data_IF_999671224612
#
_entry.id   IF_999671224612
#
_cell.length_a   1.000
_cell.length_b   1.000
_cell.length_c   1.000
_cell.angle_alpha   90.00
_cell.angle_beta   90.00
_cell.angle_gamma   90.00
#
_symmetry.space_group_name_H-M   'P 1'
#
loop_
_entity.id
_entity.type
_entity.pdbx_description
1 polymer ?
#
# COMPACT_ATOMS: atom_id res chain seq x y z
N UNK A 1 17.22 36.13 -10.63
CA UNK A 1 16.58 35.66 -9.87
C UNK A 1 16.74 33.52 -10.09
N UNK A 2 16.77 33.63 -8.68
CA UNK A 2 17.00 32.36 -8.21
C UNK A 2 15.84 31.76 -7.81
N UNK A 3 15.83 30.43 -8.98
CA UNK A 3 14.94 29.27 -9.36
C UNK A 3 14.62 28.53 -7.64
N UNK A 4 13.57 29.14 -6.96
CA UNK A 4 13.03 28.08 -5.86
C UNK A 4 13.21 26.66 -6.35
N UNK A 5 13.79 25.93 -5.84
CA UNK A 5 13.97 24.43 -5.65
C UNK A 5 12.42 24.12 -5.03
N UNK A 6 11.16 23.59 -5.72
CA UNK A 6 10.33 23.65 -4.97
C UNK A 6 10.47 22.32 -4.23
N UNK A 7 10.68 22.13 -3.17
CA UNK A 7 11.02 21.06 -2.14
C UNK A 7 9.18 20.40 -2.31
N UNK A 8 9.31 19.36 -3.08
CA UNK A 8 7.99 18.60 -3.22
C UNK A 8 7.68 18.22 -2.21
N UNK A 9 6.29 18.63 -1.57
CA UNK A 9 5.88 18.43 -0.13
C UNK A 9 5.77 17.08 -0.11
N UNK A 10 6.79 16.26 1.17
CA UNK A 10 6.43 14.98 1.03
C UNK A 10 5.32 14.41 1.64
N UNK A 11 4.34 13.80 1.50
CA UNK A 11 3.34 13.55 2.28
C UNK A 11 3.78 12.98 3.67
N UNK A 12 3.89 13.48 4.71
CA UNK A 12 3.81 13.60 5.93
C UNK A 12 3.06 12.22 6.79
N UNK A 13 2.24 12.41 6.52
CA UNK A 13 0.94 11.69 6.76
C UNK A 13 0.77 9.72 6.32
N UNK A 14 1.03 9.98 4.62
CA UNK A 14 1.44 8.85 3.94
C UNK A 14 2.67 8.25 4.45
N UNK A 15 3.69 8.56 4.92
CA UNK A 15 4.97 8.03 5.35
C UNK A 15 5.39 7.75 6.64
N UNK A 16 4.06 8.87 7.26
CA UNK A 16 3.91 8.36 9.27
C UNK A 16 3.51 6.97 8.84
N UNK A 17 2.52 6.62 8.39
CA UNK A 17 1.55 5.64 8.27
C UNK A 17 2.62 4.26 7.99
N UNK A 18 3.19 4.14 6.83
CA UNK A 18 4.19 3.21 6.43
C UNK A 18 5.34 3.10 7.01
N UNK A 19 5.70 3.85 7.87
CA UNK A 19 6.90 3.88 9.05
C UNK A 19 6.61 3.14 9.98
N UNK A 20 4.84 3.40 10.22
CA UNK A 20 4.31 3.21 11.61
C UNK A 20 4.43 1.55 11.36
N UNK A 21 3.79 1.04 10.32
CA UNK A 21 3.20 -0.01 10.06
C UNK A 21 4.50 -0.89 10.11
N UNK A 22 5.04 -0.67 9.24
CA UNK A 22 6.88 -1.35 9.03
C UNK A 22 7.24 -1.75 10.67
N UNK A 23 7.10 -1.35 11.39
CA UNK A 23 7.91 -0.71 12.67
C UNK A 23 6.78 -2.08 13.95
N UNK A 24 5.24 -2.09 12.85
CA UNK A 24 4.69 -3.57 13.86
C UNK A 24 5.11 -4.67 12.95
N UNK A 25 5.63 -4.79 12.21
CA UNK A 25 5.93 -6.13 11.57
C UNK A 25 5.51 -6.25 10.39
N UNK A 26 4.85 -5.49 9.38
CA UNK A 26 4.07 -5.60 8.19
C UNK A 26 5.56 -4.84 7.13
N UNK A 27 6.60 -5.92 7.17
CA UNK A 27 8.20 -5.50 6.30
C UNK A 27 7.72 -5.52 4.93
N UNK A 28 6.93 -5.90 4.33
CA UNK A 28 6.99 -6.61 2.64
C UNK A 28 5.97 -5.50 1.58
N UNK A 29 6.33 -5.07 0.53
CA UNK A 29 5.83 -4.52 0.24
C UNK A 29 4.83 -5.64 -1.27
N UNK A 30 3.41 -5.14 -1.27
CA UNK A 30 3.33 -5.41 -3.05
C UNK A 30 2.96 -4.95 -2.97
N UNK A 31 2.77 -4.90 -4.45
CA UNK A 31 2.39 -4.78 -6.04
C UNK A 31 1.22 -5.48 -6.49
N UNK A 32 -0.05 -4.32 -7.27
CA UNK A 32 -0.94 -5.04 -7.49
C UNK A 32 -1.24 -5.37 -9.18
N UNK A 33 -1.24 -6.65 -9.70
CA UNK A 33 -0.65 -6.77 -10.75
C UNK A 33 -1.88 -7.12 -11.56
N UNK A 34 -2.83 -6.93 -11.09
CA UNK A 34 -4.41 -7.37 -11.54
C UNK A 34 -5.37 -7.13 -10.62
N UNK A 35 -6.81 -7.53 -11.27
CA UNK A 35 -7.83 -7.18 -10.21
C UNK A 35 -7.92 -8.63 -9.24
N UNK A 36 -7.38 -9.21 -9.52
CA UNK A 36 -7.55 -11.16 -8.91
C UNK A 36 -5.68 -11.72 -7.79
N UNK A 37 -4.82 -10.52 -8.52
CA UNK A 37 -3.52 -11.02 -7.48
C UNK A 37 -2.70 -9.85 -7.55
N UNK A 38 -1.68 -10.36 -6.43
CA UNK A 38 -0.74 -9.40 -6.30
C UNK A 38 0.50 -9.88 -6.37
N UNK A 39 1.76 -9.31 -6.16
CA UNK A 39 3.21 -9.74 -6.47
C UNK A 39 3.86 -9.18 -4.88
N UNK A 40 3.88 -9.98 -3.79
CA UNK A 40 4.90 -9.52 -2.90
C UNK A 40 6.67 -9.26 -3.69
N UNK A 41 6.98 -8.45 -3.58
CA UNK A 41 8.21 -7.39 -4.00
C UNK A 41 9.49 -7.96 -3.52
N UNK A 42 9.31 -8.48 -2.14
CA UNK A 42 10.40 -9.32 -1.36
C UNK A 42 11.21 -10.32 -1.63
N UNK A 43 10.01 -11.19 -2.23
CA UNK A 43 10.45 -12.72 -2.54
C UNK A 43 9.93 -12.97 -4.12
N UNK A 44 9.54 -11.86 -4.67
CA UNK A 44 8.78 -11.94 -5.83
C UNK A 44 7.75 -13.08 -6.06
N UNK A 45 7.07 -13.25 -5.24
CA UNK A 45 5.85 -14.68 -4.91
C UNK A 45 5.03 -14.13 -5.41
N UNK A 46 3.52 -14.76 -6.32
CA UNK A 46 2.41 -14.04 -7.08
C UNK A 46 1.41 -14.37 -5.93
N UNK A 47 0.50 -13.99 -5.08
CA UNK A 47 -0.81 -14.22 -4.30
C UNK A 47 -1.87 -13.94 -5.38
N UNK A 48 -2.80 -14.55 -5.08
CA UNK A 48 -4.37 -14.96 -5.56
C UNK A 48 -4.65 -14.34 -4.40
N UNK A 49 -5.74 -12.96 -4.89
CA UNK A 49 -6.07 -12.27 -2.86
C UNK A 49 -6.91 -13.16 -2.37
N UNK A 50 -7.80 -14.02 -3.17
CA UNK A 50 -8.55 -15.20 -1.91
C UNK A 50 -7.59 -15.92 -0.60
N UNK A 51 -6.09 -15.79 -1.42
CA UNK A 51 -5.43 -16.02 0.13
C UNK A 51 -4.26 -15.12 0.45
N UNK A 52 -5.11 -14.13 0.89
CA UNK A 52 -4.90 -12.83 1.54
C UNK A 52 -5.50 -12.19 2.35
N UNK A 53 -5.35 -11.98 3.97
CA UNK A 53 -6.17 -10.67 4.52
C UNK A 53 -6.08 -9.39 3.73
N UNK A 54 -6.84 -8.55 3.64
CA UNK A 54 -6.17 -7.36 3.05
C UNK A 54 -7.20 -6.48 3.96
N UNK A 55 -6.63 -5.47 4.72
CA UNK A 55 -7.35 -4.30 5.28
C UNK A 55 -7.20 -2.99 4.63
N UNK A 56 -8.44 -1.82 4.47
CA UNK A 56 -7.88 -0.53 4.28
C UNK A 56 -7.91 0.07 5.64
N UNK A 57 -6.81 0.48 6.13
CA UNK A 57 -6.22 0.96 7.56
C UNK A 57 -6.44 2.64 7.08
N UNK A 58 -6.15 3.28 6.20
CA UNK A 58 -5.62 4.68 5.64
C UNK A 58 -6.37 4.68 4.25
N UNK A 59 -6.84 5.99 4.59
CA UNK A 59 -6.75 6.77 3.11
C UNK A 59 -6.18 8.15 3.03
N UNK A 60 -5.07 8.84 2.68
CA UNK A 60 -4.14 10.11 2.45
C UNK A 60 -4.30 10.31 1.22
N UNK A 61 -4.11 11.99 1.13
CA UNK A 61 -4.17 12.65 -0.28
C UNK A 61 -2.43 12.67 -0.64
N UNK A 62 -2.23 12.67 -1.90
CA UNK A 62 -0.74 12.50 -2.38
C UNK A 62 -0.68 13.76 -2.95
N UNK A 63 0.24 14.70 -2.10
CA UNK A 63 0.52 15.92 -2.59
C UNK A 63 1.54 15.84 -3.99
N UNK A 64 1.98 13.98 -4.13
CA UNK A 64 3.40 14.77 -5.21
C UNK A 64 2.63 14.31 -6.70
N UNK A 65 1.63 13.08 -6.60
CA UNK A 65 0.92 12.63 -7.67
C UNK A 65 -0.64 13.52 -8.45
N UNK A 66 -0.89 14.54 -6.66
CA UNK A 66 -2.35 15.02 -6.26
C UNK A 66 -3.47 13.88 -7.01
N UNK A 67 -3.47 12.34 -5.90
CA UNK A 67 -4.41 11.56 -6.28
C UNK A 67 -4.73 11.08 -4.67
N UNK A 68 -5.68 10.93 -4.37
CA UNK A 68 -6.25 9.95 -3.08
C UNK A 68 -5.08 8.32 -3.06
N UNK A 69 -4.65 7.96 -2.08
CA UNK A 69 -4.32 7.12 -1.75
C UNK A 69 -4.73 6.17 -0.68
N UNK A 70 -4.80 4.84 -1.07
CA UNK A 70 -5.55 3.78 0.13
C UNK A 70 -4.20 2.94 0.74
N UNK A 71 -3.87 3.20 1.87
CA UNK A 71 -2.94 1.52 2.71
C UNK A 71 -3.80 0.75 2.92
N UNK A 72 -3.38 -0.53 2.59
CA UNK A 72 -3.96 -1.42 2.70
C UNK A 72 -2.76 -2.49 3.47
N UNK A 73 -3.27 -3.45 4.47
CA UNK A 73 -2.39 -4.28 4.96
C UNK A 73 -2.64 -5.83 4.53
N UNK A 74 -1.98 -6.29 4.34
CA UNK A 74 -1.67 -7.58 3.82
C UNK A 74 -1.31 -8.43 4.70
N UNK A 75 -2.13 -9.69 5.04
CA UNK A 75 -1.20 -10.97 6.30
C UNK A 75 -1.35 -12.12 4.54
N UNK A 76 -0.60 -12.67 4.93
CA UNK A 76 -0.42 -14.04 3.58
C UNK A 76 -1.09 -15.59 4.49
N UNK A 77 -1.36 -16.57 4.45
CA UNK A 77 -1.82 -17.68 5.22
C UNK A 77 -0.74 -18.25 5.74
N UNK A 78 0.56 -18.22 5.05
CA UNK A 78 2.17 -18.37 5.63
C UNK A 78 2.36 -17.12 6.67
N UNK A 79 1.80 -16.33 7.17
CA UNK A 79 2.06 -15.46 8.13
C UNK A 79 3.02 -13.99 7.70
N UNK A 80 3.28 -13.78 6.16
CA UNK A 80 3.95 -12.79 5.74
C UNK A 80 2.61 -11.40 5.71
N UNK A 81 3.83 -10.43 5.81
CA UNK A 81 2.59 -8.79 6.79
C UNK A 81 3.47 -8.36 5.60
N UNK A 82 2.57 -7.50 5.25
CA UNK A 82 2.60 -6.50 4.11
C UNK A 82 2.28 -5.06 3.92
N UNK A 83 2.34 -4.07 2.53
CA UNK A 83 1.59 -3.16 2.41
C UNK A 83 1.03 -2.61 0.80
N UNK A 84 -0.32 -2.39 0.43
CA UNK A 84 -0.48 -2.15 -0.20
C UNK A 84 -0.80 -0.55 -0.66
N UNK A 85 -0.43 0.06 -1.47
CA UNK A 85 -0.42 1.74 -1.35
C UNK A 85 -0.62 2.33 -3.01
N UNK A 86 -2.19 2.12 -3.38
CA UNK A 86 -2.69 2.24 -4.62
C UNK A 86 -3.58 3.13 -4.39
N UNK A 87 -4.16 4.07 -5.53
CA UNK A 87 -5.09 4.85 -6.02
C UNK A 87 -6.59 4.25 -5.66
N UNK A 88 -6.83 2.97 -5.31
CA UNK A 88 -8.14 2.33 -5.33
C UNK A 88 -8.47 1.28 -4.03
N UNK A 89 -9.50 0.94 -3.69
CA UNK A 89 -9.83 0.20 -2.81
C UNK A 89 -9.76 -1.44 -3.24
N UNK A 90 -8.45 -1.76 -2.91
CA UNK A 90 -8.55 -3.64 -3.35
C UNK A 90 -10.26 -4.33 -3.09
N UNK A 91 -11.08 -4.33 -4.34
CA UNK A 91 -12.24 -4.91 -4.51
C UNK A 91 -12.80 -5.82 -3.74
N UNK A 92 -12.21 -6.64 -3.30
CA UNK A 92 -12.70 -8.23 -2.77
C UNK A 92 -13.55 -7.79 -1.13
N UNK A 93 -14.25 -6.85 -0.87
CA UNK A 93 -14.56 -7.08 0.51
C UNK A 93 -16.72 -6.79 0.32
N UNK A 94 -16.80 -6.85 -1.03
CA UNK A 94 -18.74 -7.10 -1.08
C UNK A 94 -18.80 -8.82 -0.81
N UNK A 95 -18.96 -9.84 0.28
CA UNK A 95 -19.54 -10.88 -0.15
C UNK A 95 -20.78 -10.96 -0.60
N UNK A 96 -21.06 -11.53 -2.09
CA UNK A 96 -22.17 -11.70 -2.34
C UNK A 96 -23.41 -12.75 -1.61
#
# INVERSE_FOLDING_TARGET
>A
MKSLKTCKKMNRTLTKWVIDLHGKGYTDDFLQLNSQRLRCLQNSEDFPITDLDIKVIHQGFDQLTKTYKYIHTIETMDGAKGLLVVEDVCPNYLPN
#
